data_IF_057960612046
#
_entry.id   IF_057960612046
#
_cell.length_a   1.000
_cell.length_b   1.000
_cell.length_c   1.000
_cell.angle_alpha   90.00
_cell.angle_beta   90.00
_cell.angle_gamma   90.00
#
_symmetry.space_group_name_H-M   'P 1'
#
loop_
_entity.id
_entity.type
_entity.pdbx_description
1 polymer ?
#
# COMPACT_ATOMS: atom_id res chain seq x y z
N UNK A 1 -43.38 8.29 -22.44
CA UNK A 1 -42.15 9.00 -21.27
C UNK A 1 -42.01 8.13 -20.54
N UNK A 2 -41.05 7.29 -20.01
CA UNK A 2 -41.21 6.12 -18.76
C UNK A 2 -41.24 6.95 -17.18
N UNK A 3 -41.98 6.12 -16.62
CA UNK A 3 -42.46 7.16 -15.34
C UNK A 3 -41.98 5.78 -14.55
N UNK A 4 -40.77 6.77 -13.61
CA UNK A 4 -40.02 5.28 -12.61
C UNK A 4 -40.64 5.73 -11.48
N UNK A 5 -40.94 4.45 -10.61
CA UNK A 5 -41.64 4.84 -9.22
C UNK A 5 -40.31 5.60 -8.21
N UNK A 6 -40.10 6.90 -8.24
CA UNK A 6 -38.52 6.78 -7.35
C UNK A 6 -39.07 6.67 -5.97
N UNK A 7 -40.28 7.06 -5.29
CA UNK A 7 -40.88 7.01 -4.13
C UNK A 7 -40.66 5.92 -3.30
N UNK A 8 -41.16 4.72 -4.08
CA UNK A 8 -40.93 3.37 -3.46
C UNK A 8 -39.74 2.85 -3.59
N UNK A 9 -39.09 3.04 -4.42
CA UNK A 9 -37.47 2.74 -4.21
C UNK A 9 -36.83 3.48 -3.43
N UNK A 10 -36.84 4.92 -3.32
CA UNK A 10 -36.32 5.56 -1.75
C UNK A 10 -36.65 5.20 -0.30
N UNK A 11 -38.16 4.85 -0.72
CA UNK A 11 -38.32 4.14 0.83
C UNK A 11 -37.71 2.76 0.89
N UNK A 12 -37.59 1.87 0.00
CA UNK A 12 -37.17 0.07 0.18
C UNK A 12 -35.56 0.81 0.68
N UNK A 13 -34.84 1.73 -0.16
CA UNK A 13 -33.53 1.98 0.21
C UNK A 13 -33.63 2.70 1.72
N UNK A 14 -34.83 3.52 1.80
CA UNK A 14 -34.73 3.89 3.42
C UNK A 14 -34.57 2.28 4.87
N UNK A 15 -35.60 1.52 4.41
CA UNK A 15 -35.67 0.48 5.01
C UNK A 15 -34.71 -0.58 5.05
N UNK A 16 -34.08 -0.83 4.10
CA UNK A 16 -32.84 -1.36 3.98
C UNK A 16 -31.80 -1.08 4.92
N UNK A 17 -31.19 0.46 4.74
CA UNK A 17 -30.32 1.21 5.47
C UNK A 17 -30.84 0.79 7.11
N UNK A 18 -31.88 0.94 7.47
CA UNK A 18 -32.52 0.97 8.63
C UNK A 18 -32.45 -0.30 9.42
N UNK A 19 -32.87 -1.26 8.79
CA UNK A 19 -32.75 -2.88 9.41
C UNK A 19 -31.29 -3.45 9.14
N UNK A 20 -30.23 -2.33 8.52
CA UNK A 20 -28.51 -3.02 8.70
C UNK A 20 -28.24 -2.21 9.82
N UNK A 21 -28.01 -0.61 9.89
CA UNK A 21 -27.98 -0.07 11.27
C UNK A 21 -28.53 -0.68 12.62
N UNK A 22 -29.97 -1.30 12.33
CA UNK A 22 -30.35 -1.89 13.65
C UNK A 22 -29.69 -3.32 14.02
N UNK A 23 -29.42 -3.87 13.01
CA UNK A 23 -28.34 -4.95 12.79
C UNK A 23 -27.00 -5.02 13.89
N UNK A 24 -26.90 -3.69 12.83
CA UNK A 24 -25.26 -3.77 13.56
C UNK A 24 -24.96 -2.63 15.01
N UNK A 25 -26.03 -1.91 15.16
CA UNK A 25 -26.53 -1.28 17.04
C UNK A 25 -26.34 -2.06 17.86
N UNK A 26 -27.08 -3.60 17.42
CA UNK A 26 -26.79 -4.41 18.85
C UNK A 26 -25.38 -5.20 18.34
N UNK A 27 -24.29 -4.91 18.12
CA UNK A 27 -23.03 -5.27 17.82
C UNK A 27 -21.73 -3.90 18.20
N UNK A 28 -22.44 -3.14 18.09
CA UNK A 28 -21.57 -1.82 18.74
C UNK A 28 -22.09 -0.69 19.35
N UNK A 29 -21.82 -0.71 20.69
CA UNK A 29 -21.91 0.61 21.73
C UNK A 29 -22.50 2.06 20.95
N UNK A 30 -23.90 2.17 20.82
CA UNK A 30 -24.30 3.69 20.96
C UNK A 30 -24.67 4.10 19.75
N UNK A 31 -25.09 4.94 18.96
CA UNK A 31 -25.62 5.94 17.71
C UNK A 31 -24.53 7.30 18.40
N UNK A 32 -23.08 7.12 17.53
CA UNK A 32 -22.42 8.07 17.64
C UNK A 32 -22.97 8.99 16.23
N UNK A 33 -23.69 10.39 16.65
CA UNK A 33 -24.26 10.94 15.56
C UNK A 33 -23.10 11.73 14.76
N UNK A 34 -23.40 11.99 13.12
CA UNK A 34 -22.73 12.63 12.34
C UNK A 34 -21.04 11.94 12.56
N UNK A 35 -20.71 10.74 11.87
CA UNK A 35 -19.96 10.27 11.51
C UNK A 35 -19.26 10.84 10.37
N UNK A 36 -18.32 11.89 10.49
CA UNK A 36 -17.43 12.23 9.50
C UNK A 36 -16.10 11.06 9.29
N UNK A 37 -16.25 10.74 8.46
CA UNK A 37 -15.44 9.35 7.79
C UNK A 37 -14.40 10.28 7.01
N UNK A 38 -13.12 9.86 7.04
CA UNK A 38 -12.39 10.52 5.86
C UNK A 38 -12.39 10.37 4.68
N UNK A 39 -12.13 11.03 3.96
CA UNK A 39 -12.74 11.43 2.51
C UNK A 39 -11.80 10.56 2.12
N UNK A 40 -11.89 9.31 0.86
CA UNK A 40 -10.96 9.10 -0.09
C UNK A 40 -10.83 9.94 -1.22
N UNK A 41 -10.95 11.01 -1.71
CA UNK A 41 -11.24 11.57 -2.59
C UNK A 41 -10.32 12.49 -2.40
N UNK A 42 -10.02 13.10 -0.88
CA UNK A 42 -9.42 13.83 -0.26
C UNK A 42 -8.27 13.32 -0.61
N UNK A 43 -7.94 12.45 0.48
CA UNK A 43 -6.95 11.84 0.21
C UNK A 43 -5.96 11.73 -0.98
N UNK A 44 -7.15 11.31 -2.26
CA UNK A 44 -6.54 11.22 -3.51
C UNK A 44 -5.74 12.67 -3.66
N UNK A 45 -6.14 13.35 -3.68
CA UNK A 45 -5.71 14.77 -3.63
C UNK A 45 -4.73 15.48 -3.25
N UNK A 46 -4.87 14.82 -1.71
CA UNK A 46 -3.22 15.29 -0.58
C UNK A 46 -2.37 14.44 -1.75
N UNK A 47 -2.54 13.32 -2.28
CA UNK A 47 -1.35 12.32 -2.25
C UNK A 47 -1.19 12.83 -3.66
N UNK A 48 -1.68 13.38 -4.88
CA UNK A 48 -1.27 14.19 -5.92
C UNK A 48 -0.44 15.33 -5.84
N UNK A 49 -1.17 16.27 -4.75
CA UNK A 49 -0.67 17.48 -4.29
C UNK A 49 1.39 17.18 -3.63
N UNK A 50 1.11 15.93 -2.93
CA UNK A 50 2.12 15.69 -2.21
C UNK A 50 3.20 15.31 -3.04
N UNK A 51 3.27 14.26 -4.43
CA UNK A 51 3.90 13.86 -5.60
C UNK A 51 4.55 15.34 -6.29
N UNK A 52 3.89 15.72 -6.39
CA UNK A 52 4.21 17.37 -6.96
C UNK A 52 5.04 18.47 -5.63
N UNK A 53 4.93 17.96 -4.66
CA UNK A 53 5.83 18.42 -3.41
C UNK A 53 7.11 17.62 -3.78
N UNK A 54 7.32 16.46 -3.48
CA UNK A 54 8.25 15.44 -3.78
C UNK A 54 8.95 15.90 -4.98
N UNK A 55 8.24 15.89 -6.09
CA UNK A 55 9.26 15.95 -7.23
C UNK A 55 8.41 16.94 -8.19
N UNK A 56 8.90 17.81 -7.79
CA UNK A 56 8.12 19.28 -8.31
C UNK A 56 7.93 19.45 -10.07
N UNK A 57 9.53 19.45 -10.53
CA UNK A 57 9.73 19.37 -11.64
C UNK A 57 9.44 18.10 -12.79
N UNK A 58 8.88 17.40 -12.20
CA UNK A 58 8.21 16.36 -12.64
C UNK A 58 6.56 15.82 -12.43
N UNK A 59 6.73 15.57 -11.45
CA UNK A 59 5.31 15.32 -11.05
C UNK A 59 4.82 16.78 -10.32
N UNK A 60 4.89 17.72 -10.70
CA UNK A 60 4.08 19.07 -10.48
C UNK A 60 3.54 19.23 -11.58
N UNK A 61 3.26 20.83 -11.75
CA UNK A 61 2.42 21.87 -12.77
C UNK A 61 3.50 21.69 -14.05
N UNK A 62 3.01 21.21 -15.20
CA UNK A 62 3.67 21.00 -16.61
C UNK A 62 4.86 22.48 -16.97
N UNK A 63 4.05 23.93 -16.17
CA UNK A 63 4.90 24.92 -16.49
C UNK A 63 5.78 25.88 -15.37
N UNK A 64 5.76 24.53 -14.37
CA UNK A 64 6.86 25.36 -13.28
C UNK A 64 7.78 25.50 -13.59
N UNK A 65 8.59 26.43 -13.57
CA UNK A 65 10.19 26.94 -13.54
C UNK A 65 10.97 26.94 -12.27
N UNK A 66 12.02 26.70 -12.30
CA UNK A 66 12.83 26.44 -11.27
C UNK A 66 13.35 27.34 -10.54
N UNK A 67 13.15 28.79 -10.87
CA UNK A 67 12.68 30.05 -9.70
C UNK A 67 11.79 30.36 -9.36
N UNK A 68 10.50 29.21 -9.76
CA UNK A 68 9.63 29.75 -8.87
C UNK A 68 9.23 28.38 -7.99
N UNK A 69 10.34 26.99 -7.90
CA UNK A 69 10.13 26.10 -7.47
C UNK A 69 9.59 25.96 -5.97
N UNK A 70 10.36 26.53 -5.27
CA UNK A 70 10.35 26.76 -3.79
C UNK A 70 8.97 26.96 -3.20
N UNK A 71 8.61 28.31 -4.27
CA UNK A 71 7.46 28.94 -3.81
C UNK A 71 6.05 28.34 -4.22
N UNK A 72 5.79 27.36 -5.55
CA UNK A 72 5.18 26.42 -5.01
C UNK A 72 4.87 25.44 -4.85
N UNK A 73 6.61 24.83 -4.16
CA UNK A 73 6.74 23.57 -3.32
C UNK A 73 5.97 23.97 -1.45
N UNK A 74 6.29 25.83 -1.37
CA UNK A 74 5.98 25.89 -0.36
C UNK A 74 4.08 26.05 -0.13
N UNK A 75 3.37 26.53 -0.51
CA UNK A 75 2.00 26.95 -1.59
C UNK A 75 0.92 25.84 -1.75
N UNK A 76 1.85 24.31 -2.14
CA UNK A 76 1.03 23.08 -2.43
C UNK A 76 1.51 22.19 -0.64
N UNK A 77 2.26 22.24 -0.41
CA UNK A 77 2.50 21.43 0.62
C UNK A 77 1.78 22.08 1.81
N UNK A 78 1.52 23.63 2.07
CA UNK A 78 0.93 24.05 3.27
C UNK A 78 -0.69 23.95 2.83
N UNK A 79 -1.63 23.85 1.83
CA UNK A 79 -2.71 23.39 1.53
C UNK A 79 -2.66 21.44 1.53
N UNK A 80 -1.78 20.76 1.19
CA UNK A 80 -1.54 19.80 1.22
C UNK A 80 -2.21 19.28 2.63
N UNK A 81 -1.04 19.61 3.63
CA UNK A 81 -1.21 19.36 5.24
C UNK A 81 -2.42 20.24 5.48
N UNK A 82 -2.89 21.03 5.15
CA UNK A 82 -4.32 21.70 6.02
C UNK A 82 -5.42 20.80 6.10
N UNK A 83 -4.96 20.42 4.48
CA UNK A 83 -6.21 18.80 3.94
C UNK A 83 -5.86 18.03 4.50
N UNK A 84 -5.05 17.52 5.06
CA UNK A 84 -4.63 15.63 5.54
C UNK A 84 -5.09 16.39 7.16
N UNK A 85 -4.76 17.64 7.85
CA UNK A 85 -5.05 17.83 9.45
C UNK A 85 -6.69 17.47 9.25
N UNK A 86 -7.66 17.86 8.48
CA UNK A 86 -9.13 17.29 8.23
C UNK A 86 -9.23 16.00 8.33
N UNK A 87 -8.67 15.50 7.46
CA UNK A 87 -8.31 13.90 7.69
C UNK A 87 -8.35 13.08 8.68
N UNK A 88 -6.91 13.38 9.81
CA UNK A 88 -6.26 13.32 10.66
C UNK A 88 -7.62 13.22 11.87
N UNK A 89 -7.99 14.51 11.96
CA UNK A 89 -8.76 14.77 12.99
C UNK A 89 -10.24 13.87 12.51
N UNK A 90 -10.87 13.49 11.67
CA UNK A 90 -11.94 12.90 11.42
C UNK A 90 -11.10 11.23 11.74
N UNK A 91 -10.28 10.84 11.42
CA UNK A 91 -10.21 9.64 11.79
C UNK A 91 -9.98 8.92 13.27
N UNK A 92 -9.29 10.61 13.84
CA UNK A 92 -8.87 10.45 15.63
C UNK A 92 -10.11 10.73 15.88
N UNK A 93 -10.94 11.30 16.08
CA UNK A 93 -12.66 11.49 16.40
C UNK A 93 -13.23 9.88 16.11
N UNK A 94 -13.43 9.33 14.75
CA UNK A 94 -13.90 8.42 14.91
C UNK A 94 -13.51 7.09 15.71
N UNK A 95 -12.15 7.04 16.31
CA UNK A 95 -11.55 6.01 16.75
C UNK A 95 -11.70 6.15 18.53
N UNK A 96 -11.55 7.37 18.95
CA UNK A 96 -12.30 7.75 20.13
C UNK A 96 -13.41 7.49 20.55
N UNK A 97 -14.47 7.74 19.47
CA UNK A 97 -16.13 6.96 19.63
C UNK A 97 -16.22 5.62 19.82
N UNK A 98 -15.32 5.26 18.66
CA UNK A 98 -15.49 3.29 19.22
C UNK A 98 -14.93 3.09 20.29
N UNK A 99 -13.89 3.98 20.87
CA UNK A 99 -13.47 3.64 22.16
C UNK A 99 -14.33 3.93 23.10
N UNK A 100 -14.98 4.40 23.39
CA UNK A 100 -15.92 5.67 23.83
C UNK A 100 -14.80 6.19 24.91
N UNK A 101 -13.35 6.80 23.96
CA UNK A 101 -12.74 8.08 25.29
C UNK A 101 -13.21 9.25 24.75
N UNK A 102 -14.15 9.74 26.19
CA UNK A 102 -14.51 10.94 26.45
C UNK A 102 -13.31 12.16 26.64
N UNK A 103 -13.20 13.13 26.31
CA UNK A 103 -12.21 13.84 26.68
C UNK A 103 -10.66 13.83 26.00
N UNK A 104 -10.80 13.18 24.90
CA UNK A 104 -9.25 13.15 23.72
C UNK A 104 -9.07 14.64 23.49
N UNK A 105 -7.70 14.56 23.40
CA UNK A 105 -7.01 16.29 22.64
C UNK A 105 -7.57 15.66 21.09
N UNK A 106 -8.21 15.53 20.60
CA UNK A 106 -8.29 15.21 19.22
C UNK A 106 -7.52 16.11 18.59
N UNK A 107 -7.83 17.40 18.72
CA UNK A 107 -6.96 18.82 18.05
C UNK A 107 -5.58 18.84 18.38
N UNK A 108 -5.30 18.16 19.33
CA UNK A 108 -3.77 18.62 19.33
C UNK A 108 -2.91 17.29 18.94
N UNK A 109 -3.61 16.22 19.22
CA UNK A 109 -3.09 15.01 18.57
C UNK A 109 -3.06 15.19 16.99
N UNK A 110 -4.19 15.53 16.35
CA UNK A 110 -4.16 15.39 14.79
C UNK A 110 -2.56 16.59 14.13
N UNK A 111 -3.08 17.93 15.31
CA UNK A 111 -1.58 18.60 14.95
C UNK A 111 -0.44 18.42 15.14
N UNK A 112 -0.04 17.20 15.96
CA UNK A 112 1.20 16.51 16.64
C UNK A 112 1.30 15.57 15.12
N UNK A 113 0.56 14.89 15.35
CA UNK A 113 0.61 13.76 13.66
C UNK A 113 1.19 14.17 12.43
N UNK A 114 0.29 15.73 12.62
CA UNK A 114 0.53 16.43 10.96
C UNK A 114 2.36 16.95 10.67
N UNK A 115 2.50 17.76 11.85
CA UNK A 115 3.76 17.59 12.10
C UNK A 115 4.95 17.02 11.85
N UNK A 116 4.58 16.05 12.75
CA UNK A 116 5.40 14.75 12.39
C UNK A 116 5.12 13.73 11.23
N UNK A 117 4.37 14.10 10.25
CA UNK A 117 4.61 13.93 8.91
C UNK A 117 5.33 14.43 8.40
N UNK A 118 5.09 15.85 8.13
CA UNK A 118 5.75 17.15 7.28
C UNK A 118 7.23 17.04 7.42
N UNK A 119 7.17 16.81 9.12
CA UNK A 119 9.22 16.48 8.97
C UNK A 119 9.41 15.65 8.63
N UNK A 120 8.85 14.11 7.97
CA UNK A 120 9.39 13.09 7.56
C UNK A 120 9.17 13.24 6.01
N UNK A 121 9.23 14.48 4.96
CA UNK A 121 9.20 14.31 3.95
C UNK A 121 10.12 14.85 3.63
N UNK A 122 11.22 15.08 4.44
CA UNK A 122 12.77 15.13 3.07
C UNK A 122 13.08 13.67 3.10
N UNK A 123 13.24 12.65 4.80
CA UNK A 123 13.98 11.22 4.50
C UNK A 123 13.00 10.72 3.81
N UNK A 124 11.62 10.62 3.27
CA UNK A 124 10.80 9.84 2.68
C UNK A 124 11.18 9.92 0.76
N UNK A 125 11.58 11.37 0.57
CA UNK A 125 11.88 12.36 -0.55
C UNK A 125 13.27 11.49 -0.75
N UNK A 126 14.27 11.33 -0.18
CA UNK A 126 15.31 10.71 0.16
C UNK A 126 15.58 9.25 -0.44
N UNK A 127 14.80 8.64 0.33
CA UNK A 127 14.25 6.83 0.47
C UNK A 127 14.17 6.97 -1.27
N UNK A 128 13.05 7.63 -1.38
CA UNK A 128 12.35 7.20 -2.66
C UNK A 128 13.32 7.62 -4.40
N UNK A 129 14.72 8.35 -4.40
CA UNK A 129 15.64 8.42 -4.77
C UNK A 129 16.07 7.29 -4.46
N UNK A 130 16.44 6.54 -3.85
CA UNK A 130 17.13 5.14 -4.08
C UNK A 130 16.27 4.28 -4.75
N UNK A 131 14.75 4.18 -4.66
CA UNK A 131 14.06 3.60 -5.35
C UNK A 131 13.99 3.62 -7.00
N UNK A 132 13.71 4.88 -6.95
CA UNK A 132 14.37 5.60 -8.63
C UNK A 132 15.40 4.78 -8.87
N UNK A 133 16.40 5.01 -8.30
CA UNK A 133 17.48 4.54 -8.55
C UNK A 133 18.14 3.10 -9.28
N UNK A 134 17.48 1.97 -7.99
CA UNK A 134 17.12 0.92 -7.99
C UNK A 134 16.71 0.41 -9.26
N UNK A 135 15.23 1.04 -9.28
CA UNK A 135 14.43 0.48 -10.70
C UNK A 135 15.17 1.05 -12.18
N UNK A 136 16.10 2.39 -11.97
CA UNK A 136 17.06 2.61 -13.31
C UNK A 136 17.94 1.67 -13.44
N UNK A 137 18.62 1.22 -12.38
CA UNK A 137 19.56 -0.03 -12.43
C UNK A 137 18.98 -0.91 -12.71
N UNK A 138 17.79 -1.31 -12.26
CA UNK A 138 17.25 -2.55 -12.49
C UNK A 138 16.74 -3.25 -13.65
N UNK A 139 16.52 -2.73 -14.09
CA UNK A 139 15.82 -2.31 -15.73
C UNK A 139 16.58 -1.91 -17.28
N UNK A 140 17.27 -2.83 -17.52
CA UNK A 140 17.85 -2.67 -19.01
C UNK A 140 16.75 -1.55 -20.03
N UNK A 141 15.82 -1.84 -19.90
CA UNK A 141 14.82 -0.69 -20.80
C UNK A 141 14.95 0.01 -20.12
N UNK A 142 15.40 0.86 -19.48
CA UNK A 142 15.14 2.53 -18.84
C UNK A 142 15.66 3.11 -19.44
N UNK A 143 15.32 4.43 -19.61
CA UNK A 143 16.23 5.17 -20.29
C UNK A 143 16.95 6.43 -19.75
N UNK A 144 16.37 6.03 -19.07
CA UNK A 144 16.22 7.70 -17.96
C UNK A 144 16.08 7.44 -16.75
N UNK A 145 16.46 8.02 -15.78
CA UNK A 145 15.76 7.89 -13.94
C UNK A 145 14.37 8.64 -14.14
N UNK A 146 14.45 10.20 -15.12
CA UNK A 146 13.15 10.98 -14.86
C UNK A 146 12.04 9.87 -15.83
N UNK A 147 12.24 9.06 -17.09
CA UNK A 147 11.56 8.26 -17.16
C UNK A 147 10.66 7.04 -16.33
N UNK A 148 11.68 6.44 -15.65
CA UNK A 148 11.35 5.68 -14.33
C UNK A 148 10.33 6.40 -13.62
N UNK A 149 10.65 7.48 -12.77
CA UNK A 149 9.77 8.43 -12.29
C UNK A 149 8.91 8.84 -12.52
N UNK A 150 8.30 9.01 -14.00
CA UNK A 150 6.97 9.74 -14.43
C UNK A 150 6.09 8.24 -14.46
N UNK A 151 6.64 7.00 -15.35
CA UNK A 151 5.75 6.62 -15.64
C UNK A 151 5.66 4.93 -15.25
N UNK A 152 6.63 4.59 -14.21
CA UNK A 152 7.36 3.25 -13.54
C UNK A 152 6.34 2.71 -12.95
N UNK A 153 5.12 1.89 -12.74
CA UNK A 153 4.10 1.44 -11.78
C UNK A 153 4.71 0.76 -10.42
N UNK A 154 5.20 0.90 -10.42
CA UNK A 154 6.36 0.44 -9.46
C UNK A 154 7.01 1.39 -8.30
N UNK A 155 7.32 2.39 -9.38
CA UNK A 155 7.82 3.79 -8.06
C UNK A 155 6.71 4.66 -7.74
N UNK A 156 5.51 4.52 -8.71
CA UNK A 156 3.95 5.64 -8.08
C UNK A 156 3.36 4.39 -6.84
N UNK A 157 3.64 3.06 -6.66
CA UNK A 157 3.71 2.05 -5.68
C UNK A 157 3.91 3.05 -4.55
N UNK A 158 5.52 2.65 -4.92
CA UNK A 158 6.55 2.80 -3.78
C UNK A 158 6.09 4.73 -3.18
N UNK A 159 5.65 5.51 -3.91
CA UNK A 159 5.49 6.61 -3.53
C UNK A 159 4.24 6.69 -2.44
N UNK A 160 3.39 6.17 -3.00
CA UNK A 160 1.78 5.76 -2.20
C UNK A 160 2.38 5.10 -0.69
N UNK A 161 3.43 4.13 -1.06
CA UNK A 161 3.53 3.37 0.54
C UNK A 161 4.18 3.96 1.30
N UNK A 162 4.98 4.91 1.07
CA UNK A 162 6.56 5.47 1.88
C UNK A 162 5.42 6.86 2.53
N UNK A 163 4.50 7.67 1.78
CA UNK A 163 3.90 8.17 2.32
C UNK A 163 2.71 7.61 3.09
N UNK A 164 2.16 6.15 2.91
CA UNK A 164 1.21 5.46 3.92
C UNK A 164 1.74 4.76 4.94
N UNK A 165 3.18 4.36 4.52
CA UNK A 165 3.94 3.87 5.73
C UNK A 165 3.82 4.61 6.90
N UNK A 166 4.20 6.20 6.72
CA UNK A 166 4.15 7.62 7.18
C UNK A 166 2.99 7.56 8.53
N UNK A 167 1.46 7.47 7.78
CA UNK A 167 0.61 7.31 8.27
C UNK A 167 0.14 6.43 9.04
N UNK A 168 0.85 5.03 8.87
CA UNK A 168 0.69 4.03 9.57
C UNK A 168 1.23 4.19 11.16
N UNK A 169 2.66 4.37 11.22
CA UNK A 169 3.66 4.39 12.25
C UNK A 169 3.18 5.61 13.27
N UNK A 170 2.57 6.45 12.09
CA UNK A 170 1.79 7.85 13.39
C UNK A 170 0.46 7.21 13.92
N UNK A 171 0.18 5.79 14.16
CA UNK A 171 -1.30 5.39 14.36
C UNK A 171 -2.47 5.92 13.68
N UNK A 172 -2.62 6.56 12.50
CA UNK A 172 -3.74 6.39 11.25
C UNK A 172 -3.70 5.20 10.59
N UNK A 173 -4.20 4.47 10.82
CA UNK A 173 -4.71 3.24 9.75
C UNK A 173 -5.22 2.87 8.83
N UNK A 174 -6.35 3.80 8.82
CA UNK A 174 -7.39 4.27 8.51
C UNK A 174 -7.16 4.39 7.14
N UNK A 175 -6.37 6.03 7.47
CA UNK A 175 -5.96 6.87 6.19
C UNK A 175 -4.79 6.42 5.48
N UNK A 176 -4.01 5.67 6.35
CA UNK A 176 -2.46 4.82 5.59
C UNK A 176 -3.30 3.95 4.29
N UNK A 177 -4.27 3.07 4.91
CA UNK A 177 -5.02 2.05 4.06
C UNK A 177 -5.65 2.32 2.92
N UNK A 178 -6.68 3.42 3.15
CA UNK A 178 -7.09 4.21 2.33
C UNK A 178 -5.91 4.71 0.98
N UNK A 179 -4.52 5.07 1.34
CA UNK A 179 -3.67 5.91 0.81
C UNK A 179 -3.17 4.53 0.16
N UNK A 180 -2.87 3.00 0.36
CA UNK A 180 -2.73 1.90 -0.31
C UNK A 180 -3.64 1.34 -1.39
N UNK A 181 -4.97 1.68 -0.96
CA UNK A 181 -5.67 0.91 -1.70
C UNK A 181 -6.14 1.96 -2.79
N UNK A 182 -5.40 3.40 -2.82
CA UNK A 182 -5.48 3.90 -4.10
C UNK A 182 -4.26 3.61 -5.03
N UNK A 183 -2.99 3.08 -4.31
CA UNK A 183 -2.02 2.30 -5.43
C UNK A 183 -2.08 1.11 -5.63
N UNK A 184 -3.43 0.53 -5.44
CA UNK A 184 -3.18 -0.59 -5.72
C UNK A 184 -4.36 -0.69 -6.66
N UNK A 185 -5.54 0.29 -6.49
CA UNK A 185 -6.41 0.53 -7.67
C UNK A 185 -5.65 1.14 -9.17
N UNK A 186 -4.35 1.84 -8.51
CA UNK A 186 -3.96 2.52 -9.93
C UNK A 186 -2.70 1.49 -11.15
N UNK A 187 -2.51 0.46 -10.11
CA UNK A 187 -0.70 -0.02 -10.60
C UNK A 187 -1.15 -1.97 -10.16
N UNK A 188 -2.48 -1.98 -9.35
CA UNK A 188 -2.24 -3.42 -9.07
C UNK A 188 -1.20 -4.01 -8.19
N UNK A 189 -0.74 -3.43 -7.69
CA UNK A 189 0.05 -3.86 -6.83
C UNK A 189 -0.37 -3.23 -5.43
N UNK A 190 -0.74 -4.57 -4.68
CA UNK A 190 -0.89 -4.26 -3.17
C UNK A 190 -0.29 -4.95 -2.14
N UNK A 191 0.14 -3.50 -0.92
CA UNK A 191 1.47 -3.15 -0.62
C UNK A 191 0.68 -2.57 0.85
N UNK A 192 0.19 -3.46 1.74
CA UNK A 192 -0.14 -3.21 3.29
C UNK A 192 0.76 -2.16 3.43
N UNK A 193 0.17 -0.93 4.35
CA UNK A 193 0.96 0.22 4.83
C UNK A 193 2.01 -0.09 6.08
N UNK A 194 1.52 -1.19 6.38
CA UNK A 194 2.03 -1.86 7.85
C UNK A 194 3.33 -2.27 7.65
N UNK A 195 3.83 -2.81 6.24
CA UNK A 195 4.94 -3.52 5.92
C UNK A 195 6.76 -2.77 6.14
N UNK A 196 7.38 -3.04 6.49
CA UNK A 196 8.65 -2.63 6.63
C UNK A 196 9.23 -2.82 5.33
N UNK A 197 10.06 -1.58 4.95
CA UNK A 197 10.63 -2.45 3.60
C UNK A 197 11.96 -0.80 3.49
N UNK A 198 12.91 -1.35 3.44
CA UNK A 198 14.55 -0.72 3.11
C UNK A 198 14.49 0.34 2.02
N UNK A 199 15.63 0.68 1.83
CA UNK A 199 16.47 1.82 0.80
C UNK A 199 16.26 0.79 -0.37
N UNK A 200 16.02 1.39 -1.76
CA UNK A 200 16.20 1.03 -2.89
C UNK A 200 15.38 -0.17 -3.77
N UNK A 201 14.12 0.01 -2.94
CA UNK A 201 13.45 -1.82 -3.12
C UNK A 201 12.36 -1.25 -4.67
N UNK A 202 12.54 -1.95 -5.32
CA UNK A 202 12.43 -2.16 -7.19
C UNK A 202 11.29 -3.01 -7.25
N UNK A 203 10.14 -2.95 -7.93
CA UNK A 203 9.26 -3.81 -8.51
C UNK A 203 8.75 -3.72 -9.85
N UNK A 204 9.77 -4.40 -10.89
CA UNK A 204 9.29 -4.40 -11.78
C UNK A 204 8.52 -5.15 -12.48
N UNK A 205 7.31 -4.60 -13.25
CA UNK A 205 6.10 -4.78 -14.01
C UNK A 205 5.22 -4.31 -12.76
N UNK A 206 5.31 -5.39 -11.94
CA UNK A 206 4.43 -5.05 -10.50
C UNK A 206 2.49 -5.37 -10.33
N UNK A 207 2.23 -5.56 -11.61
CA UNK A 207 0.94 -6.37 -11.69
C UNK A 207 0.15 -7.80 -10.46
N UNK A 208 0.11 -7.33 -9.58
CA UNK A 208 -0.51 -8.53 -8.86
C UNK A 208 0.50 -9.12 -7.51
N UNK A 209 1.38 -8.08 -7.25
CA UNK A 209 2.35 -8.14 -6.38
C UNK A 209 1.42 -8.08 -4.80
N UNK A 210 1.56 -8.62 -4.27
CA UNK A 210 0.61 -8.98 -2.70
C UNK A 210 1.84 -8.61 -1.58
N UNK A 211 2.00 -7.35 -0.48
CA UNK A 211 2.84 -7.54 0.41
C UNK A 211 2.01 -7.29 1.28
N UNK A 212 2.17 -8.50 2.61
CA UNK A 212 1.53 -7.88 3.65
C UNK A 212 1.71 -7.58 4.63
N UNK A 213 0.63 -6.80 6.14
CA UNK A 213 1.27 -5.72 6.73
C UNK A 213 2.37 -6.21 7.31
N UNK A 214 2.76 -7.55 7.84
CA UNK A 214 3.89 -8.11 8.90
C UNK A 214 4.98 -8.00 8.47
N UNK A 215 5.18 -8.21 6.93
CA UNK A 215 6.26 -8.14 5.93
C UNK A 215 7.61 -7.34 6.12
N UNK A 216 8.74 -7.69 6.41
CA UNK A 216 10.28 -6.89 6.75
C UNK A 216 10.92 -7.28 5.33
N UNK A 217 11.19 -6.04 4.91
CA UNK A 217 11.95 -6.66 3.33
C UNK A 217 12.98 -5.23 3.71
N UNK A 218 14.39 -6.02 3.60
CA UNK A 218 15.30 -5.32 4.08
C UNK A 218 16.02 -4.19 2.26
N UNK A 219 16.92 -3.94 2.16
CA UNK A 219 17.52 -2.88 1.52
C UNK A 219 18.29 -3.38 -0.51
N UNK A 220 17.64 -3.12 -1.42
CA UNK A 220 18.04 -3.63 -2.74
C UNK A 220 17.42 -5.03 -2.97
N UNK A 221 16.22 -4.68 -2.29
CA UNK A 221 15.31 -6.06 -2.65
C UNK A 221 14.43 -5.42 -3.95
N UNK A 222 14.54 -6.97 -4.65
CA UNK A 222 13.89 -6.63 -6.01
C UNK A 222 12.71 -7.39 -6.19
N UNK A 223 11.62 -7.34 -6.62
CA UNK A 223 10.12 -7.89 -7.18
C UNK A 223 9.50 -7.73 -8.62
N UNK A 224 9.30 -9.01 -9.00
CA UNK A 224 8.61 -9.05 -10.15
C UNK A 224 7.22 -9.10 -9.78
N UNK A 225 6.27 -8.64 -10.80
CA UNK A 225 4.89 -9.18 -11.34
C UNK A 225 4.42 -10.51 -10.69
N UNK A 226 3.08 -10.13 -10.04
CA UNK A 226 2.27 -11.55 -9.43
C UNK A 226 3.13 -12.08 -8.26
N UNK A 227 4.38 -11.33 -7.79
CA UNK A 227 4.79 -12.46 -6.52
C UNK A 227 4.07 -11.81 -5.19
N UNK A 228 3.78 -12.42 -3.97
CA UNK A 228 2.92 -13.37 -2.72
C UNK A 228 3.65 -13.20 -1.64
N UNK A 229 3.40 -12.27 -0.52
CA UNK A 229 4.74 -12.52 0.30
C UNK A 229 3.43 -12.28 1.46
N UNK A 230 2.90 -13.59 1.69
CA UNK A 230 1.56 -13.57 2.56
C UNK A 230 1.68 -14.36 3.49
N UNK A 231 0.99 -14.83 4.29
CA UNK A 231 0.28 -15.40 5.67
C UNK A 231 0.02 -17.11 5.48
N UNK A 232 0.57 -17.69 5.69
CA UNK A 232 0.38 -19.34 5.58
C UNK A 232 -1.22 -19.80 6.39
N UNK A 233 -1.07 -18.88 7.76
CA UNK A 233 -2.34 -19.73 8.03
C UNK A 233 -2.60 -18.49 9.05
N UNK A 234 -4.00 -18.31 9.81
CA UNK A 234 -4.32 -17.03 10.64
C UNK A 234 -4.73 -17.92 11.67
N UNK A 235 -4.18 -17.84 13.12
CA UNK A 235 -4.33 -18.33 14.30
C UNK A 235 -5.64 -17.59 14.76
N UNK A 236 -6.48 -18.52 15.18
CA UNK A 236 -7.67 -17.89 16.05
C UNK A 236 -7.45 -17.99 17.61
N UNK A 237 -8.42 -17.05 18.58
CA UNK A 237 -8.23 -17.26 19.54
C UNK A 237 -9.06 -18.06 20.12
N UNK A 238 -9.13 -18.42 21.89
CA UNK A 238 -10.19 -19.44 22.06
C UNK A 238 -11.57 -19.22 21.56
N UNK A 239 -12.13 -18.11 21.00
CA UNK A 239 -13.70 -17.85 20.37
C UNK A 239 -13.55 -17.77 19.02
N UNK A 240 -12.50 -18.30 18.45
CA UNK A 240 -12.91 -18.18 16.96
C UNK A 240 -12.36 -17.25 16.44
N UNK A 241 -11.85 -15.90 16.79
CA UNK A 241 -11.84 -14.38 16.08
C UNK A 241 -10.16 -14.85 15.41
N UNK A 242 -10.00 -14.26 14.71
CA UNK A 242 -8.62 -13.87 14.15
C UNK A 242 -7.71 -13.51 14.86
N UNK A 243 -6.45 -13.92 15.22
CA UNK A 243 -5.85 -12.82 15.91
C UNK A 243 -4.90 -12.29 14.97
N UNK A 244 -4.90 -10.73 15.20
CA UNK A 244 -4.73 -9.68 14.82
C UNK A 244 -3.04 -8.80 15.52
N UNK A 245 -2.34 -8.84 14.51
CA UNK A 245 -0.80 -7.94 14.57
C UNK A 245 0.55 -9.10 14.92
N UNK A 246 -0.07 -10.17 15.11
CA UNK A 246 1.32 -11.03 15.25
C UNK A 246 1.85 -11.21 13.67
N UNK A 247 3.44 -11.22 14.01
CA UNK A 247 3.96 -11.79 12.98
C UNK A 247 4.09 -13.06 12.22
N UNK A 248 3.58 -12.87 10.77
CA UNK A 248 2.91 -13.95 9.88
C UNK A 248 3.26 -14.00 8.24
N UNK A 249 3.82 -13.00 8.35
CA UNK A 249 4.38 -12.96 6.68
C UNK A 249 6.17 -12.17 7.31
N UNK A 250 6.43 -12.90 5.37
CA UNK A 250 7.66 -13.35 4.91
C UNK A 250 8.76 -12.14 5.84
N UNK A 251 10.13 -12.50 6.25
CA UNK A 251 11.18 -11.69 6.08
C UNK A 251 12.09 -11.84 4.97
N UNK A 252 12.31 -10.72 4.36
CA UNK A 252 13.11 -10.79 3.23
C UNK A 252 14.39 -9.93 3.40
N UNK A 253 15.84 -10.39 3.74
CA UNK A 253 17.00 -9.67 3.71
C UNK A 253 17.24 -9.08 2.59
N UNK A 254 18.35 -8.37 2.68
CA UNK A 254 19.48 -7.66 1.70
C UNK A 254 19.24 -8.21 0.49
N UNK A 255 19.12 -7.55 -0.50
CA UNK A 255 19.63 -7.58 -2.28
C UNK A 255 18.98 -9.08 -2.74
N UNK A 256 17.59 -9.17 -2.32
CA UNK A 256 17.50 -10.65 -2.71
C UNK A 256 16.35 -10.25 -3.44
N UNK A 257 16.16 -11.17 -4.77
CA UNK A 257 15.35 -11.39 -5.87
C UNK A 257 14.60 -12.09 -5.88
N UNK A 258 13.05 -11.91 -6.00
CA UNK A 258 11.39 -12.43 -6.42
C UNK A 258 11.15 -12.27 -7.66
N UNK A 259 11.36 -13.52 -8.17
CA UNK A 259 10.92 -13.56 -9.79
C UNK A 259 9.17 -13.95 -9.72
N UNK A 260 8.92 -13.64 -11.56
CA UNK A 260 7.25 -13.77 -11.49
C UNK A 260 6.48 -14.84 -10.88
N UNK A 261 5.59 -14.56 -10.18
CA UNK A 261 4.54 -15.63 -9.91
C UNK A 261 5.14 -16.36 -8.41
N UNK A 262 6.00 -16.25 -7.75
CA UNK A 262 6.34 -16.98 -6.62
C UNK A 262 5.40 -16.35 -5.10
N UNK A 263 5.31 -17.19 -5.24
CA UNK A 263 4.20 -17.08 -3.59
C UNK A 263 5.35 -17.51 -2.03
N UNK A 264 5.20 -17.35 -1.14
CA UNK A 264 6.22 -16.61 -0.05
C UNK A 264 5.25 -16.76 1.03
N UNK A 265 4.68 -17.90 2.02
CA UNK A 265 3.59 -17.87 2.59
C UNK A 265 4.31 -18.05 3.94
N UNK A 266 3.80 -17.22 5.13
CA UNK A 266 4.30 -16.99 6.53
C UNK A 266 5.52 -16.74 6.79
N UNK A 267 5.78 -16.82 8.28
CA UNK A 267 6.84 -16.10 9.03
C UNK A 267 8.60 -17.07 8.71
N UNK A 268 8.72 -16.33 7.49
CA UNK A 268 9.92 -17.67 7.23
C UNK A 268 10.68 -16.62 6.63
N UNK A 269 12.19 -16.81 6.37
CA UNK A 269 13.48 -16.05 6.21
C UNK A 269 13.73 -16.71 4.85
N UNK A 270 14.21 -15.34 3.66
CA UNK A 270 14.56 -15.32 2.49
C UNK A 270 16.44 -14.52 2.81
N UNK A 271 17.10 -15.56 2.49
CA UNK A 271 18.78 -14.55 3.40
C UNK A 271 19.11 -14.18 2.31
N UNK A 272 20.18 -12.87 2.52
CA UNK A 272 20.68 -12.50 2.01
C UNK A 272 21.20 -12.86 0.23
N UNK A 273 20.75 -11.72 -0.44
CA UNK A 273 21.39 -12.40 -1.72
C UNK A 273 20.62 -13.52 -2.58
N UNK A 274 19.25 -14.05 -1.73
CA UNK A 274 19.13 -15.21 -2.18
C UNK A 274 18.05 -15.11 -3.60
N UNK A 275 18.02 -15.94 -4.20
CA UNK A 275 17.23 -15.33 -5.85
C UNK A 275 15.81 -16.71 -5.68
N UNK A 276 15.31 -16.33 -5.58
CA UNK A 276 13.90 -16.91 -6.04
C UNK A 276 13.59 -17.46 -7.35
N UNK A 277 13.17 -18.28 -8.26
CA UNK A 277 13.00 -18.45 -9.12
C UNK A 277 11.39 -18.34 -9.52
N UNK A 278 10.80 -18.08 -10.09
CA UNK A 278 9.64 -17.71 -11.02
C UNK A 278 8.74 -18.57 -10.46
N UNK A 279 7.04 -18.66 -10.37
CA UNK A 279 6.23 -19.62 -10.03
C UNK A 279 6.80 -20.45 -8.95
N UNK A 280 7.20 -20.24 -7.57
CA UNK A 280 7.75 -20.94 -6.62
C UNK A 280 6.95 -20.91 -5.52
N UNK A 281 6.48 -21.96 -5.01
CA UNK A 281 5.92 -22.27 -3.78
C UNK A 281 6.90 -22.20 -2.39
N UNK A 282 7.05 -21.35 -1.62
CA UNK A 282 7.55 -21.34 -0.51
C UNK A 282 7.15 -21.33 0.79
N UNK A 283 7.29 -22.05 1.85
CA UNK A 283 7.12 -21.70 2.97
C UNK A 283 7.91 -22.54 4.31
N UNK A 284 9.55 -22.48 3.84
CA UNK A 284 10.46 -22.96 4.57
C UNK A 284 11.31 -21.45 4.43
N UNK A 285 12.70 -21.32 5.03
CA UNK A 285 13.49 -20.16 4.89
C UNK A 285 14.60 -20.79 3.57
N UNK A 286 15.10 -19.80 3.50
CA UNK A 286 16.29 -19.61 2.21
C UNK A 286 17.32 -19.53 2.62
N UNK A 287 18.53 -19.74 2.39
CA UNK A 287 19.90 -19.15 3.34
C UNK A 287 20.40 -18.28 2.41
N UNK A 288 21.35 -17.22 3.06
CA UNK A 288 21.89 -16.66 2.09
C UNK A 288 22.47 -16.99 0.95
N UNK A 289 22.48 -16.20 -0.30
CA UNK A 289 22.79 -16.71 -1.89
C UNK A 289 22.44 -17.75 -2.03
N UNK A 290 21.07 -18.23 -1.33
CA UNK A 290 21.02 -19.64 -1.97
C UNK A 290 19.77 -18.95 -3.34
N UNK A 291 19.43 -20.35 -4.08
CA UNK A 291 19.06 -20.34 -5.51
C UNK A 291 17.76 -21.35 -4.88
N UNK A 292 16.60 -20.89 -5.75
CA UNK A 292 15.49 -21.80 -5.49
C UNK A 292 14.86 -21.48 -7.08
N UNK A 293 14.51 -22.94 -7.89
CA UNK A 293 14.38 -22.81 -9.06
C UNK A 293 13.22 -23.38 -9.39
N UNK A 294 11.74 -23.34 -10.39
CA UNK A 294 11.22 -24.27 -10.39
C UNK A 294 11.81 -25.80 -10.73
N UNK A 295 10.92 -26.73 -10.45
CA UNK A 295 11.14 -28.18 -10.94
C UNK A 295 11.05 -28.32 -12.33
N UNK A 296 11.88 -28.87 -13.09
CA UNK A 296 12.57 -29.43 -14.67
C UNK A 296 11.04 -29.67 -14.99
N UNK A 297 10.73 -29.54 -16.07
CA UNK A 297 9.19 -30.12 -16.77
C UNK A 297 9.71 -31.50 -17.54
N UNK A 298 9.66 -32.82 -16.98
CA UNK A 298 9.74 -33.90 -18.28
C UNK A 298 8.98 -34.36 -18.94
N UNK A 299 9.83 -33.76 -20.01
CA UNK A 299 8.96 -33.97 -21.58
C UNK A 299 9.03 -36.25 -21.65
N UNK A 300 8.19 -36.57 -20.79
CA UNK A 300 8.07 -38.17 -21.10
C UNK A 300 7.42 -38.30 -22.53
N UNK A 301 8.00 -38.81 -23.49
CA UNK A 301 7.52 -39.32 -24.79
C UNK A 301 6.26 -38.80 -25.13
N UNK A 302 5.69 -38.25 -25.85
CA UNK A 302 4.86 -37.76 -26.23
C UNK A 302 4.35 -38.95 -27.65
N UNK A 303 4.55 -40.37 -27.38
CA UNK A 303 4.60 -41.48 -28.31
C UNK A 303 3.26 -41.63 -29.09
N UNK A 304 3.21 -40.76 -30.35
CA UNK A 304 2.59 -41.17 -31.43
C UNK A 304 1.20 -41.33 -30.83
N UNK A 305 0.43 -39.97 -31.57
CA UNK A 305 -0.82 -40.09 -31.53
C UNK A 305 -1.92 -39.23 -32.44
N UNK A 306 -1.02 -38.97 -33.63
CA UNK A 306 -2.38 -38.33 -34.20
C UNK A 306 -2.11 -38.89 -35.76
N UNK A 307 -2.87 -39.73 -35.45
CA UNK A 307 -2.68 -40.73 -37.13
C UNK A 307 -3.46 -40.03 -38.08
N UNK A 308 -3.07 -39.79 -39.20
CA UNK A 308 -3.92 -39.48 -40.31
C UNK A 308 -4.61 -40.49 -40.92
N UNK A 309 -6.30 -40.13 -41.03
CA UNK A 309 -6.93 -40.53 -41.58
C UNK A 309 -7.95 -39.85 -42.13
#
# INVERSE_FOLDING_TARGET
MATFDITGVVQALHDARHHWRQAQSQRRNSEAGNREFPSRDALASIIDSLKGVLFPMRLGPPDLRQESENFHVAHALDAALHALLHQVKRELAYNASLQSEVGRPVEEEALAAVRRFAAALPEIRSLLDSDVLAAYQGDPAARSVDEVLLCYPGVLAMIHYRLAHQLYVLGLPLLARIVAELAHSATGIDIHPGATIGAGFFIDHGTGVVIGETAVIGERVRVYQAVTLGAKRFPTDAEGNLQKGWPRHPVVEDDVVIYAGATILGRITLGKGAVIGGNVWLTHDVPAGGRVAQAESREGALANGIGAS
#
